data_IF_344757569503
#
_entry.id   IF_344757569503
#
_cell.length_a   1.000
_cell.length_b   1.000
_cell.length_c   1.000
_cell.angle_alpha   90.00
_cell.angle_beta   90.00
_cell.angle_gamma   90.00
#
_symmetry.space_group_name_H-M   'P 1'
#
loop_
_entity.id
_entity.type
_entity.pdbx_description
1 polymer ?
#
# COMPACT_ATOMS: atom_id res chain seq x y z
N UNK A 1 -34.94 -39.90 73.34
CA UNK A 1 -34.05 -39.77 71.63
C UNK A 1 -34.97 -39.14 70.60
N UNK A 2 -33.84 -37.86 70.45
CA UNK A 2 -34.28 -37.00 69.41
C UNK A 2 -33.62 -37.42 68.05
N UNK A 3 -33.85 -38.09 67.03
CA UNK A 3 -32.88 -37.86 65.66
C UNK A 3 -32.35 -37.12 65.18
N UNK A 4 -30.90 -37.03 64.98
CA UNK A 4 -30.19 -35.94 64.19
C UNK A 4 -30.37 -35.75 62.82
N UNK A 5 -31.52 -34.33 62.04
CA UNK A 5 -31.50 -34.07 60.77
C UNK A 5 -29.49 -34.34 60.25
N UNK A 6 -30.31 -34.65 58.90
CA UNK A 6 -28.51 -34.72 57.75
C UNK A 6 -29.36 -33.01 57.59
N UNK A 7 -28.42 -32.46 57.26
CA UNK A 7 -28.40 -30.91 56.28
C UNK A 7 -27.60 -31.47 55.00
N UNK A 8 -28.09 -31.42 54.23
CA UNK A 8 -27.50 -31.40 52.80
C UNK A 8 -26.84 -29.89 52.28
N UNK A 9 -25.07 -30.54 52.13
CA UNK A 9 -24.15 -29.07 51.84
C UNK A 9 -24.42 -29.12 50.15
N UNK A 10 -25.10 -27.55 50.08
CA UNK A 10 -24.83 -27.33 48.78
C UNK A 10 -23.21 -26.60 48.11
N UNK A 11 -22.95 -27.86 46.96
CA UNK A 11 -21.81 -27.12 46.06
C UNK A 11 -22.10 -26.13 45.40
N UNK A 12 -21.46 -25.11 45.50
CA UNK A 12 -21.71 -24.02 44.74
C UNK A 12 -20.74 -24.50 43.66
N UNK A 13 -20.68 -24.90 42.23
CA UNK A 13 -19.85 -25.00 41.29
C UNK A 13 -19.49 -23.25 41.10
N UNK A 14 -18.55 -22.75 40.94
CA UNK A 14 -17.96 -21.35 40.56
C UNK A 14 -17.70 -21.97 39.07
N UNK A 15 -18.57 -22.27 37.85
CA UNK A 15 -18.18 -21.85 36.72
C UNK A 15 -17.03 -20.83 36.31
N UNK A 16 -15.66 -21.11 36.25
CA UNK A 16 -14.69 -19.76 35.71
C UNK A 16 -15.27 -19.57 33.91
N UNK A 17 -16.12 -18.58 34.04
CA UNK A 17 -15.94 -18.46 32.75
C UNK A 17 -14.72 -17.40 31.82
N UNK A 18 -14.17 -18.48 30.85
CA UNK A 18 -12.74 -18.07 30.34
C UNK A 18 -13.20 -16.91 29.32
N UNK A 19 -13.03 -15.81 29.63
CA UNK A 19 -13.42 -14.63 28.78
C UNK A 19 -12.21 -14.80 27.87
N UNK A 20 -12.35 -15.34 26.99
CA UNK A 20 -11.06 -15.27 25.81
C UNK A 20 -11.36 -13.59 25.21
N UNK A 21 -10.86 -12.45 25.93
CA UNK A 21 -11.11 -10.92 25.48
C UNK A 21 -10.05 -10.94 24.26
N UNK A 22 -10.82 -11.19 22.91
CA UNK A 22 -10.33 -10.17 21.71
C UNK A 22 -9.76 -9.32 22.39
N UNK A 23 -8.40 -8.83 21.99
CA UNK A 23 -7.67 -7.89 22.19
C UNK A 23 -8.18 -6.72 21.50
N UNK A 24 -9.47 -5.89 22.05
CA UNK A 24 -9.83 -4.59 21.18
C UNK A 24 -8.91 -4.00 20.85
N UNK A 25 -9.34 -3.10 19.09
CA UNK A 25 -8.58 -2.50 18.71
C UNK A 25 -8.15 -1.31 19.46
N UNK A 26 -7.37 -0.97 19.92
CA UNK A 26 -6.99 0.42 20.94
C UNK A 26 -6.52 1.69 19.44
N UNK A 27 -7.41 2.11 18.43
CA UNK A 27 -7.16 3.19 17.36
C UNK A 27 -8.47 3.67 17.62
N UNK A 28 -8.29 5.00 17.10
CA UNK A 28 -9.34 6.21 16.93
C UNK A 28 -10.15 5.30 16.00
N UNK A 29 -11.71 6.29 16.13
CA UNK A 29 -12.67 5.64 15.50
C UNK A 29 -12.36 5.09 13.93
N UNK A 30 -13.23 3.92 13.37
CA UNK A 30 -12.88 3.91 12.10
C UNK A 30 -13.33 4.45 11.02
N UNK A 31 -13.10 5.06 9.70
CA UNK A 31 -13.77 6.20 8.62
C UNK A 31 -14.22 5.00 7.49
N UNK A 32 -15.36 4.71 7.07
CA UNK A 32 -15.68 4.45 6.08
C UNK A 32 -15.97 5.34 5.11
N UNK A 33 -14.66 5.61 4.04
CA UNK A 33 -14.37 7.30 3.31
C UNK A 33 -15.50 6.94 2.45
N UNK A 34 -15.34 5.75 1.70
CA UNK A 34 -16.09 5.26 0.51
C UNK A 34 -17.85 5.39 0.35
N UNK A 35 -17.83 4.95 1.21
CA UNK A 35 -20.06 4.61 1.63
C UNK A 35 -20.88 4.51 0.07
N UNK A 36 -20.07 3.75 -0.48
CA UNK A 36 -20.79 3.50 -1.62
C UNK A 36 -21.31 2.38 -2.49
N UNK A 37 -22.34 2.14 -3.08
CA UNK A 37 -22.78 0.50 -3.54
C UNK A 37 -21.92 0.36 -4.90
N UNK A 38 -21.53 -0.88 -4.79
CA UNK A 38 -20.34 -1.57 -5.68
C UNK A 38 -18.74 -1.57 -5.12
N UNK A 39 -17.67 -2.13 -5.78
CA UNK A 39 -16.54 -2.35 -5.37
C UNK A 39 -15.82 -1.36 -5.34
N UNK A 40 -15.57 -0.72 -4.55
CA UNK A 40 -14.54 -0.05 -3.77
C UNK A 40 -12.87 -0.92 -3.95
N UNK A 41 -11.94 -0.85 -4.63
CA UNK A 41 -10.38 -1.36 -4.47
C UNK A 41 -9.15 -0.74 -4.62
N UNK A 42 -7.92 -0.70 -4.48
CA UNK A 42 -7.17 -0.33 -4.41
C UNK A 42 -6.62 1.12 -4.06
N UNK A 43 -7.03 1.25 -2.50
CA UNK A 43 -6.96 2.66 -1.74
C UNK A 43 -5.28 2.75 -2.14
N UNK A 44 -5.12 4.32 -2.16
CA UNK A 44 -3.89 5.02 -1.28
C UNK A 44 -4.55 6.42 -0.84
N UNK A 45 -3.44 6.49 -0.44
CA UNK A 45 -3.32 7.67 0.76
C UNK A 45 -2.03 8.56 1.10
N UNK A 46 -2.42 9.47 1.13
CA UNK A 46 -1.22 10.88 1.55
C UNK A 46 -1.11 11.95 2.38
N UNK A 47 -0.18 12.09 2.98
CA UNK A 47 -0.29 13.70 3.81
C UNK A 47 0.20 14.70 3.66
N UNK A 48 -0.88 15.98 3.76
CA UNK A 48 0.58 17.36 3.36
C UNK A 48 1.78 17.62 4.09
N UNK A 49 2.34 17.52 3.68
CA UNK A 49 3.78 17.64 4.27
C UNK A 49 3.87 19.19 4.69
N UNK A 50 3.49 19.98 5.02
CA UNK A 50 3.31 21.40 6.19
C UNK A 50 2.18 20.86 7.00
N UNK A 51 0.84 19.95 6.85
CA UNK A 51 -0.16 20.27 7.42
C UNK A 51 -0.70 18.86 7.71
N UNK A 52 -0.33 18.47 8.61
CA UNK A 52 -0.93 16.44 9.40
C UNK A 52 -2.26 16.55 9.77
N UNK A 53 -2.90 17.60 9.21
CA UNK A 53 -4.86 17.57 9.34
C UNK A 53 -5.33 17.26 7.34
N UNK A 54 -4.00 17.76 6.60
CA UNK A 54 -4.87 17.74 5.05
C UNK A 54 -4.53 15.86 4.88
N UNK A 55 -5.19 16.03 4.29
CA UNK A 55 -5.10 14.21 3.87
C UNK A 55 -5.79 13.82 2.46
N UNK A 56 -5.03 13.17 1.67
CA UNK A 56 -5.84 13.23 0.54
C UNK A 56 -5.12 11.40 0.16
N UNK A 57 -6.67 11.02 -0.29
CA UNK A 57 -6.74 9.78 -0.52
C UNK A 57 -7.37 9.50 -1.92
N UNK A 58 -7.43 8.34 -2.32
CA UNK A 58 -8.56 7.65 -3.67
C UNK A 58 -8.65 6.56 -3.69
N UNK A 59 -9.85 5.93 -4.48
CA UNK A 59 -9.70 4.57 -4.61
C UNK A 59 -10.12 4.21 -6.41
N UNK A 60 -10.26 3.36 -6.82
CA UNK A 60 -11.09 2.95 -7.71
C UNK A 60 -12.72 2.47 -7.02
N UNK A 61 -13.68 3.08 -8.44
CA UNK A 61 -15.03 2.80 -8.38
C UNK A 61 -15.62 2.03 -9.21
N UNK A 62 -15.46 0.53 -9.35
CA UNK A 62 -15.71 -0.57 -10.17
C UNK A 62 -16.84 -0.03 -10.96
N UNK A 63 -17.60 -0.31 -10.20
CA UNK A 63 -19.04 -0.27 -10.85
C UNK A 63 -19.48 1.46 -11.95
N UNK A 64 -19.02 2.23 -10.93
CA UNK A 64 -19.44 3.63 -11.71
C UNK A 64 -18.05 3.54 -12.65
N UNK A 65 -16.80 3.49 -12.92
CA UNK A 65 -15.76 3.08 -14.19
C UNK A 65 -15.29 4.24 -13.69
N UNK A 66 -14.95 4.82 -12.66
CA UNK A 66 -14.44 5.78 -12.10
C UNK A 66 -13.63 5.99 -11.08
N UNK A 67 -12.57 7.07 -10.84
CA UNK A 67 -11.51 7.13 -9.59
C UNK A 67 -12.48 7.94 -8.83
N UNK A 68 -12.45 7.45 -7.62
CA UNK A 68 -12.73 8.37 -6.59
C UNK A 68 -11.71 9.47 -5.44
N UNK A 69 -11.99 10.23 -5.47
CA UNK A 69 -11.03 10.88 -4.30
C UNK A 69 -11.69 11.34 -3.05
N UNK A 70 -10.83 11.10 -1.78
CA UNK A 70 -11.20 11.33 -0.56
C UNK A 70 -10.64 12.35 -0.19
N UNK A 71 -10.87 13.40 0.69
CA UNK A 71 -10.55 14.65 1.10
C UNK A 71 -10.73 14.40 2.87
N UNK A 72 -9.04 15.23 3.45
CA UNK A 72 -9.79 15.42 4.99
C UNK A 72 -8.61 16.66 5.45
N UNK A 73 -9.71 17.25 6.30
CA UNK A 73 -8.67 19.02 6.64
C UNK A 73 -8.62 18.68 8.06
N UNK A 74 -9.07 17.73 8.92
CA UNK A 74 -9.21 17.77 10.25
C UNK A 74 -8.59 16.30 10.99
N UNK A 75 -7.30 16.00 9.75
CA UNK A 75 -6.59 15.08 10.65
C UNK A 75 -7.52 13.57 10.22
N UNK A 76 -8.07 13.24 10.14
CA UNK A 76 -8.95 12.12 8.97
C UNK A 76 -9.95 11.43 9.93
N UNK A 77 -10.43 12.51 10.83
CA UNK A 77 -11.70 12.44 11.52
C UNK A 77 -13.02 12.49 11.11
N UNK A 78 -13.03 13.77 9.87
CA UNK A 78 -14.04 13.30 8.58
C UNK A 78 -14.02 13.66 7.17
N UNK A 79 -13.97 13.11 6.08
CA UNK A 79 -13.82 12.78 5.02
C UNK A 79 -15.01 13.45 4.09
N UNK A 80 -14.77 14.04 3.05
CA UNK A 80 -15.85 14.60 1.76
C UNK A 80 -15.16 13.67 0.67
N UNK A 81 -16.38 12.83 -0.06
CA UNK A 81 -15.68 12.40 -1.39
C UNK A 81 -16.55 12.96 -2.51
N UNK A 82 -15.59 12.31 -3.65
CA UNK A 82 -16.02 13.33 -5.18
C UNK A 82 -15.73 12.42 -5.85
N UNK A 83 -15.95 12.27 -7.16
CA UNK A 83 -15.07 11.45 -8.21
C UNK A 83 -14.26 12.33 -9.44
N UNK A 84 -13.22 11.88 -9.28
CA UNK A 84 -12.18 12.49 -10.61
C UNK A 84 -12.89 12.73 -12.02
N UNK A 85 -13.09 13.58 -12.49
CA UNK A 85 -14.03 13.65 -13.85
C UNK A 85 -12.95 13.49 -14.79
N UNK A 86 -13.09 12.39 -15.25
CA UNK A 86 -12.63 12.57 -16.73
C UNK A 86 -12.66 13.55 -17.53
N UNK A 87 -12.10 14.58 -18.22
CA UNK A 87 -12.33 15.28 -19.07
C UNK A 87 -12.54 15.41 -20.19
N UNK A 88 -12.50 13.56 -20.51
CA UNK A 88 -12.71 13.85 -22.14
C UNK A 88 -12.88 12.61 -22.41
N UNK A 89 -14.22 12.58 -22.98
CA UNK A 89 -14.51 11.35 -23.68
C UNK A 89 -16.03 10.70 -23.10
N UNK A 90 -16.79 10.02 -23.96
CA UNK A 90 -17.97 9.34 -23.39
C UNK A 90 -17.29 8.41 -21.93
N UNK A 91 -17.91 8.34 -20.70
CA UNK A 91 -17.45 7.57 -19.47
C UNK A 91 -17.57 6.59 -19.74
N UNK A 92 -18.83 6.00 -20.50
CA UNK A 92 -19.43 4.36 -20.75
C UNK A 92 -18.08 3.47 -21.70
N UNK A 93 -17.24 4.73 -21.99
CA UNK A 93 -15.79 3.85 -22.97
C UNK A 93 -14.86 3.51 -22.82
N UNK A 94 -14.25 4.08 -21.14
CA UNK A 94 -13.05 3.88 -20.62
C UNK A 94 -12.98 3.71 -18.80
N UNK A 95 -12.27 2.92 -18.65
CA UNK A 95 -12.05 2.35 -17.51
C UNK A 95 -10.64 2.97 -16.86
N UNK A 96 -10.80 3.71 -16.09
CA UNK A 96 -9.83 4.06 -15.18
C UNK A 96 -9.45 3.29 -13.72
N UNK A 97 -8.27 3.44 -13.57
CA UNK A 97 -7.53 2.21 -12.96
C UNK A 97 -6.60 2.45 -12.03
N UNK A 98 -6.08 2.06 -11.10
CA UNK A 98 -4.75 1.93 -10.03
C UNK A 98 -4.35 3.29 -9.98
N UNK A 99 -5.24 4.05 -9.05
CA UNK A 99 -4.78 5.14 -8.35
C UNK A 99 -3.58 5.85 -7.73
N UNK A 100 -2.84 6.80 -7.72
CA UNK A 100 -2.12 7.41 -6.67
C UNK A 100 -1.90 8.46 -6.46
N UNK A 101 -1.70 8.95 -5.24
CA UNK A 101 -1.76 10.46 -4.76
C UNK A 101 -0.80 10.54 -4.15
N UNK A 102 -0.24 12.65 -4.37
CA UNK A 102 0.83 12.72 -3.64
C UNK A 102 0.26 14.81 -3.70
N UNK A 103 1.25 15.25 -2.54
CA UNK A 103 1.10 16.37 -2.44
C UNK A 103 2.66 17.12 -1.94
N UNK A 104 2.73 18.39 -2.42
CA UNK A 104 4.36 19.09 -2.34
C UNK A 104 4.41 20.13 -1.66
N UNK A 105 5.32 20.51 -1.02
CA UNK A 105 5.53 21.56 -0.07
C UNK A 105 4.86 22.82 -0.52
N UNK A 106 4.32 23.03 -2.12
CA UNK A 106 3.14 24.29 -2.11
C UNK A 106 1.64 23.94 -1.33
N UNK A 107 1.45 22.04 -0.73
CA UNK A 107 0.06 21.74 -0.83
C UNK A 107 -0.85 22.03 -2.18
N UNK A 108 0.26 21.79 -3.10
CA UNK A 108 -0.59 21.48 -4.50
C UNK A 108 -0.61 19.48 -4.52
N UNK A 109 -1.98 18.96 -5.00
CA UNK A 109 -2.26 18.16 -4.79
C UNK A 109 -2.23 17.40 -6.26
N UNK A 110 -2.17 15.64 -6.48
CA UNK A 110 -1.97 15.25 -7.45
C UNK A 110 -2.86 13.57 -6.95
N UNK A 111 -3.07 13.48 -8.56
CA UNK A 111 -3.80 12.19 -8.41
C UNK A 111 -3.38 11.22 -9.94
N UNK A 112 -2.43 10.87 -9.79
CA UNK A 112 -2.24 9.89 -11.13
C UNK A 112 -3.10 8.57 -11.30
N UNK A 113 -3.54 8.00 -12.31
CA UNK A 113 -4.08 6.60 -12.60
C UNK A 113 -3.98 6.28 -14.06
N UNK A 114 -4.21 5.47 -14.14
CA UNK A 114 -4.27 4.78 -15.96
C UNK A 114 -5.47 4.33 -16.77
N UNK A 115 -5.33 5.13 -17.39
CA UNK A 115 -7.11 4.49 -18.09
C UNK A 115 -7.08 3.53 -19.42
N UNK A 116 -7.66 2.85 -19.61
CA UNK A 116 -8.00 1.76 -21.06
C UNK A 116 -8.99 2.33 -21.73
N UNK A 117 -9.15 2.50 -23.04
CA UNK A 117 -9.73 3.17 -24.17
C UNK A 117 -9.90 2.08 -25.37
N UNK A 118 -11.29 1.30 -25.46
CA UNK A 118 -12.23 1.58 -25.02
C UNK A 118 -12.05 0.54 -23.81
N UNK A 119 -12.64 0.29 -22.54
CA UNK A 119 -13.21 -0.39 -21.54
C UNK A 119 -13.23 -2.02 -21.87
N UNK A 120 -12.45 -2.57 -21.96
CA UNK A 120 -11.90 -3.89 -22.78
C UNK A 120 -10.46 -4.41 -22.09
N UNK A 121 -10.48 -5.92 -21.82
CA UNK A 121 -8.60 -6.34 -21.16
C UNK A 121 -8.08 -6.05 -22.18
N UNK A 122 -8.04 -5.96 -23.40
CA UNK A 122 -7.33 -5.63 -24.96
C UNK A 122 -7.08 -4.45 -25.10
N UNK A 123 -7.53 -3.78 -24.20
CA UNK A 123 -7.71 -2.27 -24.93
C UNK A 123 -6.44 -1.51 -24.41
N UNK A 124 -5.93 -0.75 -24.92
CA UNK A 124 -4.68 0.14 -24.96
C UNK A 124 -4.61 0.78 -23.44
N UNK A 125 -4.28 1.15 -22.82
CA UNK A 125 -4.11 1.78 -21.65
C UNK A 125 -3.07 2.57 -21.57
N UNK A 126 -3.01 4.12 -20.81
CA UNK A 126 -2.22 4.99 -20.56
C UNK A 126 -2.27 6.07 -19.30
N UNK A 127 -1.25 6.28 -19.37
CA UNK A 127 -0.99 6.66 -17.61
C UNK A 127 -1.19 8.38 -17.41
N UNK A 128 -2.14 9.13 -16.71
CA UNK A 128 -2.55 10.25 -16.54
C UNK A 128 -2.39 10.99 -14.98
N UNK A 129 -1.97 12.09 -15.06
CA UNK A 129 -1.91 12.79 -13.79
C UNK A 129 -2.91 14.16 -13.86
N UNK A 130 -4.00 14.36 -12.79
CA UNK A 130 -4.56 15.58 -12.48
C UNK A 130 -3.76 16.34 -10.99
N UNK A 131 -4.03 17.18 -11.30
CA UNK A 131 -3.72 18.26 -10.03
C UNK A 131 -4.62 19.18 -9.42
N UNK A 132 -4.59 19.65 -8.43
CA UNK A 132 -5.39 21.02 -7.99
C UNK A 132 -4.46 21.65 -6.76
N UNK A 133 -4.65 23.25 -6.39
CA UNK A 133 -4.20 23.90 -5.34
C UNK A 133 -5.23 23.87 -3.84
N UNK A 134 -4.98 22.86 -3.39
CA UNK A 134 -5.60 22.43 -2.01
C UNK A 134 -6.51 21.54 -2.07
N UNK A 135 -6.84 21.31 -0.71
CA UNK A 135 -8.57 20.67 -0.91
C UNK A 135 -10.08 21.31 -1.47
N UNK A 136 -9.63 22.45 -1.58
CA UNK A 136 -11.30 23.11 -1.85
C UNK A 136 -11.50 23.16 -3.28
N UNK A 137 -9.49 23.12 -4.17
CA UNK A 137 -10.03 23.84 -5.72
C UNK A 137 -10.47 22.50 -6.34
N UNK A 138 -11.30 23.02 -7.70
CA UNK A 138 -11.27 21.70 -8.46
C UNK A 138 -9.92 21.39 -9.26
N UNK A 139 -10.49 19.81 -9.77
CA UNK A 139 -9.19 19.35 -10.15
C UNK A 139 -8.68 19.98 -11.96
N UNK A 140 -7.67 19.90 -12.15
CA UNK A 140 -7.42 19.81 -13.67
C UNK A 140 -8.37 18.91 -14.20
N UNK A 141 -8.02 19.11 -15.76
CA UNK A 141 -8.27 18.11 -16.67
C UNK A 141 -6.91 17.28 -16.61
N UNK A 142 -7.35 15.88 -16.50
CA UNK A 142 -6.10 14.66 -16.53
C UNK A 142 -4.90 15.29 -17.94
N UNK A 143 -3.98 15.02 -17.42
CA UNK A 143 -2.37 15.29 -18.42
C UNK A 143 -2.12 13.95 -18.52
N UNK A 144 -1.80 13.60 -20.16
CA UNK A 144 -1.33 12.70 -20.63
C UNK A 144 0.26 12.52 -19.91
N UNK A 145 0.90 11.49 -19.57
CA UNK A 145 1.65 11.57 -19.16
C UNK A 145 3.27 11.25 -19.89
N UNK A 146 2.79 10.25 -20.74
CA UNK A 146 3.45 9.94 -21.67
C UNK A 146 2.92 9.16 -23.42
N UNK A 147 2.87 10.14 -24.39
CA UNK A 147 2.35 9.66 -25.67
C UNK A 147 3.02 8.62 -26.01
N UNK A 148 3.57 7.72 -25.82
CA UNK A 148 4.31 6.48 -26.49
C UNK A 148 3.45 5.59 -27.89
N UNK A 149 3.21 6.37 -28.72
CA UNK A 149 2.45 6.01 -29.90
C UNK A 149 1.83 4.57 -29.93
N UNK A 150 2.94 3.21 -29.73
CA UNK A 150 1.96 2.35 -29.62
C UNK A 150 2.12 1.37 -28.83
N UNK A 151 1.91 2.17 -27.33
CA UNK A 151 2.40 1.42 -26.24
C UNK A 151 1.27 0.26 -26.35
N UNK A 152 1.20 -0.97 -25.95
CA UNK A 152 0.06 -1.66 -25.90
C UNK A 152 -0.56 -1.29 -24.22
N UNK A 153 0.14 -1.64 -23.08
CA UNK A 153 -0.46 -1.19 -22.11
C UNK A 153 0.47 -0.44 -20.99
N UNK A 154 0.52 0.80 -20.67
CA UNK A 154 0.69 1.34 -18.95
C UNK A 154 0.05 1.28 -18.73
N UNK A 155 0.69 0.60 -16.96
CA UNK A 155 0.00 -0.06 -16.03
C UNK A 155 0.57 0.04 -14.78
N UNK A 156 -0.43 0.42 -13.62
CA UNK A 156 -0.33 0.65 -12.02
C UNK A 156 1.21 1.75 -12.03
N UNK A 157 0.55 2.90 -12.67
CA UNK A 157 0.98 4.24 -12.27
C UNK A 157 1.77 4.38 -10.36
N UNK A 158 2.54 4.41 -9.91
CA UNK A 158 2.62 4.96 -8.60
C UNK A 158 3.55 6.42 -8.79
N UNK A 159 3.09 7.61 -7.88
CA UNK A 159 3.44 9.14 -7.93
C UNK A 159 3.91 9.44 -6.68
N UNK A 160 5.53 9.81 -6.75
CA UNK A 160 5.47 11.14 -5.66
C UNK A 160 6.16 12.08 -5.98
N UNK A 161 6.40 12.97 -4.69
CA UNK A 161 6.84 14.18 -4.62
C UNK A 161 8.13 14.18 -4.39
N UNK A 162 9.21 14.98 -4.76
CA UNK A 162 10.29 15.34 -3.65
C UNK A 162 10.25 16.20 -2.57
N UNK A 163 9.38 16.11 -1.39
CA UNK A 163 9.41 16.71 -0.52
C UNK A 163 10.68 17.19 0.89
N UNK A 164 11.48 16.94 0.27
CA UNK A 164 13.12 17.94 0.86
C UNK A 164 12.97 18.86 0.45
N UNK A 165 12.92 19.73 1.44
CA UNK A 165 13.41 21.24 1.13
C UNK A 165 15.16 21.87 0.75
N UNK A 166 16.12 20.45 1.13
CA UNK A 166 17.29 20.75 0.90
C UNK A 166 17.82 19.90 -0.24
N UNK A 167 16.83 19.07 -1.16
CA UNK A 167 16.71 18.77 -2.62
C UNK A 167 17.11 19.72 -3.39
N UNK A 168 18.00 19.44 -4.49
CA UNK A 168 17.97 20.33 -5.72
C UNK A 168 16.63 19.69 -6.98
N UNK A 169 16.24 19.34 -6.60
CA UNK A 169 14.76 18.66 -6.85
C UNK A 169 13.49 19.26 -6.27
N UNK A 170 13.40 19.57 -5.22
CA UNK A 170 12.32 19.91 -4.80
C UNK A 170 11.16 20.51 -5.43
N UNK A 171 10.02 19.46 -4.85
CA UNK A 171 8.67 19.61 -5.63
C UNK A 171 8.45 18.90 -6.79
N UNK A 172 9.62 18.82 -7.27
CA UNK A 172 9.12 17.35 -8.74
C UNK A 172 8.52 16.58 -8.19
N UNK A 173 7.71 16.46 -9.43
CA UNK A 173 6.90 15.33 -9.42
C UNK A 173 7.21 13.82 -9.95
N UNK A 174 7.65 13.03 -9.59
CA UNK A 174 7.63 11.53 -10.26
C UNK A 174 6.62 10.50 -10.70
N UNK A 175 6.25 10.19 -11.32
CA UNK A 175 5.53 9.36 -12.11
C UNK A 175 6.30 8.02 -12.61
N UNK A 176 6.30 6.95 -11.79
CA UNK A 176 6.50 5.64 -12.28
C UNK A 176 5.56 4.76 -12.71
N UNK A 177 5.77 3.79 -14.01
CA UNK A 177 4.50 2.63 -14.00
C UNK A 177 5.17 1.57 -15.02
N UNK A 178 4.46 0.81 -15.35
CA UNK A 178 5.01 0.03 -16.12
C UNK A 178 4.82 -0.51 -17.46
N UNK A 179 5.29 -0.22 -18.46
CA UNK A 179 4.93 -0.48 -19.64
C UNK A 179 4.98 -1.68 -20.39
N UNK A 180 3.89 -1.95 -21.48
CA UNK A 180 4.50 -3.22 -21.64
C UNK A 180 4.35 -2.64 -23.64
N UNK A 181 4.94 -2.96 -24.34
CA UNK A 181 5.32 -2.82 -25.75
C UNK A 181 4.61 -3.61 -26.42
N UNK A 182 3.98 -3.44 -27.74
CA UNK A 182 3.53 -4.65 -28.96
C UNK A 182 4.45 -5.97 -28.77
N UNK A 183 4.98 -5.85 -28.88
CA UNK A 183 5.91 -7.04 -28.68
C UNK A 183 6.26 -7.86 -28.12
N UNK A 184 5.44 -7.41 -26.72
CA UNK A 184 5.56 -8.41 -25.23
C UNK A 184 6.35 -8.23 -24.53
N UNK A 185 7.45 -6.92 -24.51
CA UNK A 185 8.55 -6.70 -23.65
C UNK A 185 7.99 -5.82 -22.85
N UNK A 186 8.33 -5.67 -21.40
CA UNK A 186 7.98 -5.07 -20.28
C UNK A 186 9.02 -4.29 -19.69
N UNK A 187 8.75 -2.79 -19.43
CA UNK A 187 9.85 -2.13 -18.88
C UNK A 187 9.03 -1.37 -17.96
N UNK A 188 9.70 -0.95 -16.95
CA UNK A 188 9.58 0.06 -15.74
C UNK A 188 9.79 1.04 -16.34
N UNK A 189 9.08 2.57 -16.83
CA UNK A 189 9.53 3.76 -17.11
C UNK A 189 9.17 4.59 -15.85
N UNK A 190 10.02 5.86 -16.09
CA UNK A 190 9.71 6.95 -15.25
C UNK A 190 9.64 8.38 -15.94
N UNK A 191 8.76 9.37 -15.63
CA UNK A 191 8.89 10.79 -16.06
C UNK A 191 8.88 11.12 -14.92
N UNK A 192 8.97 12.85 -15.05
CA UNK A 192 8.94 13.63 -13.91
C UNK A 192 8.44 14.97 -14.49
N UNK A 193 8.09 15.88 -13.59
CA UNK A 193 7.38 17.32 -13.38
C UNK A 193 8.05 18.21 -13.28
N UNK A 194 8.46 19.68 -13.52
CA UNK A 194 9.07 20.60 -12.36
C UNK A 194 8.04 21.66 -12.23
N UNK A 195 6.80 21.57 -13.44
CA UNK A 195 5.64 22.36 -13.81
C UNK A 195 4.07 22.32 -12.97
N UNK A 196 4.46 21.51 -11.95
CA UNK A 196 3.42 20.71 -11.07
C UNK A 196 2.70 20.37 -12.02
N UNK A 197 2.93 19.49 -12.67
CA UNK A 197 1.86 18.17 -13.66
C UNK A 197 1.87 19.01 -14.99
N UNK A 198 1.86 19.96 -15.41
CA UNK A 198 1.52 20.17 -16.27
C UNK A 198 2.18 20.09 -17.38
N UNK A 199 3.47 20.02 -17.47
CA UNK A 199 4.33 19.11 -18.61
C UNK A 199 5.23 18.17 -18.06
N UNK A 200 5.54 17.14 -18.48
CA UNK A 200 6.25 15.71 -18.54
C UNK A 200 7.69 15.44 -19.38
N UNK A 201 8.68 15.23 -18.73
CA UNK A 201 9.72 14.79 -19.38
C UNK A 201 9.86 13.64 -20.23
N UNK A 202 10.28 13.08 -21.34
CA UNK A 202 10.65 12.15 -22.19
C UNK A 202 10.58 10.74 -20.90
N UNK A 203 9.63 10.21 -20.90
CA UNK A 203 10.08 8.68 -20.10
C UNK A 203 11.64 8.32 -19.87
N UNK A 204 12.28 8.25 -18.98
CA UNK A 204 13.40 7.58 -18.55
C UNK A 204 13.17 5.88 -18.46
N UNK A 205 14.23 5.16 -19.09
CA UNK A 205 14.09 3.64 -18.45
C UNK A 205 14.58 3.45 -17.14
N UNK A 206 14.13 2.99 -16.49
CA UNK A 206 14.56 2.44 -15.41
C UNK A 206 15.25 1.08 -15.04
N UNK A 207 13.97 0.02 -15.50
CA UNK A 207 14.76 -1.00 -15.58
C UNK A 207 15.39 -1.78 -17.16
N UNK A 208 16.12 -2.98 -16.74
CA UNK A 208 16.18 -3.33 -18.44
C UNK A 208 15.24 -3.76 -18.66
N UNK A 209 15.63 -4.19 -19.91
CA UNK A 209 13.48 -4.93 -20.72
C UNK A 209 13.62 -6.54 -19.83
N UNK A 210 12.39 -6.79 -19.59
CA UNK A 210 12.36 -8.49 -19.23
C UNK A 210 10.74 -8.39 -19.46
N UNK A 211 10.25 -9.48 -19.26
CA UNK A 211 9.06 -10.48 -20.14
C UNK A 211 8.16 -10.03 -19.35
N UNK A 212 7.71 -9.68 -17.96
CA UNK A 212 6.61 -8.96 -16.96
C UNK A 212 7.43 -8.54 -15.58
N UNK A 213 7.45 -7.16 -16.08
CA UNK A 213 8.15 -6.20 -14.72
C UNK A 213 6.53 -5.56 -14.47
N UNK A 214 6.39 -5.58 -13.47
CA UNK A 214 4.72 -4.73 -12.82
C UNK A 214 5.29 -4.61 -11.10
N UNK A 215 4.38 -3.42 -11.01
CA UNK A 215 4.57 -2.96 -9.62
C UNK A 215 5.08 -1.91 -8.91
N UNK A 216 5.48 -1.22 -10.27
CA UNK A 216 6.68 0.14 -10.04
C UNK A 216 6.07 0.62 -8.65
N UNK A 217 6.96 1.19 -7.91
CA UNK A 217 7.31 1.99 -7.19
C UNK A 217 8.24 2.84 -6.76
N UNK A 218 7.81 4.25 -6.01
CA UNK A 218 9.14 5.19 -6.37
C UNK A 218 9.13 6.24 -5.13
N UNK A 219 10.18 6.35 -4.34
CA UNK A 219 10.16 7.17 -3.33
C UNK A 219 11.35 7.70 -3.59
N UNK A 220 11.50 9.43 -2.80
CA UNK A 220 12.69 9.99 -2.98
C UNK A 220 13.31 10.39 -1.53
N UNK A 221 14.75 10.83 -1.56
CA UNK A 221 15.33 11.08 -0.50
C UNK A 221 15.80 12.65 -0.52
N UNK A 222 16.01 12.68 0.78
CA UNK A 222 16.38 14.12 1.23
C UNK A 222 17.70 14.96 0.47
N UNK A 223 18.58 14.62 -0.35
CA UNK A 223 19.33 14.89 -1.15
C UNK A 223 18.61 14.96 -3.14
N UNK A 224 17.36 14.50 -2.84
CA UNK A 224 17.14 14.00 -4.43
C UNK A 224 17.09 12.76 -5.00
N UNK A 225 18.25 11.86 -4.17
CA UNK A 225 18.05 10.46 -4.98
C UNK A 225 16.39 9.93 -5.05
N UNK A 226 16.24 9.09 -6.51
CA UNK A 226 15.16 8.91 -6.45
C UNK A 226 15.38 7.31 -6.57
N UNK A 227 14.44 6.45 -5.87
CA UNK A 227 14.76 5.06 -5.48
C UNK A 227 13.23 4.62 -6.08
N UNK A 228 13.43 3.29 -7.29
CA UNK A 228 12.18 2.87 -7.44
C UNK A 228 12.57 1.24 -7.54
N UNK A 229 11.33 0.68 -7.37
CA UNK A 229 11.22 -0.94 -7.19
C UNK A 229 10.26 -1.55 -7.85
N UNK A 230 10.43 -2.36 -8.25
CA UNK A 230 9.06 -3.42 -9.02
C UNK A 230 9.09 -4.85 -8.88
N UNK A 231 8.55 -5.40 -9.09
CA UNK A 231 8.39 -6.77 -9.51
C UNK A 231 8.79 -7.67 -10.88
N UNK A 232 9.33 -8.06 -11.03
CA UNK A 232 9.91 -9.19 -12.19
C UNK A 232 9.61 -10.45 -12.14
N UNK A 233 8.21 -10.41 -12.47
CA UNK A 233 7.24 -11.93 -12.11
C UNK A 233 8.45 -13.20 -12.98
N UNK A 234 9.29 -12.43 -14.26
CA UNK A 234 9.64 -13.90 -15.16
C UNK A 234 11.16 -14.42 -14.13
N UNK A 235 11.49 -13.36 -12.96
CA UNK A 235 12.37 -14.23 -12.33
C UNK A 235 12.19 -14.46 -10.55
N UNK A 236 10.71 -14.04 -10.52
CA UNK A 236 11.03 -14.43 -9.42
C UNK A 236 11.25 -13.36 -8.27
N UNK A 237 11.49 -12.40 -8.73
CA UNK A 237 12.00 -11.15 -7.34
C UNK A 237 11.71 -9.88 -7.74
N UNK A 238 11.84 -9.31 -6.32
CA UNK A 238 11.40 -7.81 -6.34
C UNK A 238 13.24 -6.94 -6.53
N UNK A 239 12.90 -5.91 -7.57
CA UNK A 239 13.96 -5.68 -8.12
C UNK A 239 14.43 -4.02 -7.25
N UNK A 240 15.10 -3.43 -7.27
CA UNK A 240 15.51 -1.94 -7.05
C UNK A 240 16.45 -1.27 -7.85
N UNK A 241 15.92 0.27 -8.62
CA UNK A 241 17.27 0.61 -8.81
C UNK A 241 17.48 2.29 -8.22
N UNK A 242 18.39 2.84 -8.78
CA UNK A 242 18.42 4.23 -7.68
C UNK A 242 18.92 5.04 -8.75
N UNK A 243 18.73 6.27 -9.29
CA UNK A 243 19.02 7.69 -9.83
C UNK A 243 19.31 8.83 -8.91
N UNK A 244 20.53 9.58 -9.44
CA UNK A 244 21.31 10.61 -8.32
C UNK A 244 21.13 11.96 -9.18
N UNK A 245 20.83 12.07 -10.61
CA UNK A 245 20.73 13.39 -11.47
C UNK A 245 18.92 13.38 -11.30
N UNK A 246 18.35 13.74 -10.40
CA UNK A 246 16.84 13.65 -10.35
C UNK A 246 16.17 13.01 -11.50
N UNK A 247 16.32 11.62 -11.71
CA UNK A 247 15.63 10.43 -12.57
C UNK A 247 15.68 10.73 -13.81
N UNK A 248 16.56 11.43 -14.64
CA UNK A 248 17.27 11.37 -15.67
C UNK A 248 17.55 9.77 -16.00
N UNK A 249 18.91 9.56 -15.39
CA UNK A 249 19.32 8.01 -15.51
C UNK A 249 19.42 7.35 -14.45
N UNK A 250 19.30 6.55 -14.47
CA UNK A 250 19.69 4.97 -13.65
C UNK A 250 20.76 4.28 -13.34
N UNK A 251 20.75 3.78 -12.17
CA UNK A 251 21.74 2.86 -12.22
C UNK A 251 21.94 1.73 -12.49
N UNK A 252 22.39 0.21 -12.44
CA UNK A 252 21.93 -0.59 -12.72
C UNK A 252 20.95 -1.29 -11.34
N UNK A 253 20.08 -2.28 -11.72
CA UNK A 253 19.17 -2.28 -10.73
C UNK A 253 20.14 -3.65 -10.32
N UNK A 254 19.06 -4.07 -8.87
CA UNK A 254 19.92 -5.07 -8.21
C UNK A 254 18.76 -5.99 -7.68
N UNK A 255 18.43 -7.38 -7.54
CA UNK A 255 17.64 -7.58 -6.76
C UNK A 255 17.30 -7.46 -5.40
N UNK A 256 16.52 -7.31 -4.80
CA UNK A 256 15.70 -6.82 -2.91
C UNK A 256 15.97 -7.99 -2.79
N UNK A 257 14.54 -9.20 -3.62
CA UNK A 257 14.42 -10.62 -2.65
C UNK A 257 14.19 -11.47 -3.73
N UNK A 258 14.08 -12.58 -3.46
CA UNK A 258 13.48 -13.91 -4.03
C UNK A 258 12.28 -13.90 -3.35
N UNK A 259 10.85 -14.36 -4.05
CA UNK A 259 9.49 -14.87 -3.63
C UNK A 259 9.11 -16.56 -4.16
N UNK A 260 8.31 -16.96 -3.36
CA UNK A 260 8.04 -18.35 -4.21
C UNK A 260 6.40 -18.18 -4.60
N UNK A 261 5.88 -18.82 -5.85
CA UNK A 261 5.01 -19.07 -6.91
C UNK A 261 4.48 -20.37 -7.28
N UNK A 262 3.03 -20.06 -7.17
CA UNK A 262 2.79 -21.19 -7.68
C UNK A 262 1.91 -20.39 -9.34
N UNK A 263 1.59 -21.69 -10.03
CA UNK A 263 0.21 -21.87 -10.91
C UNK A 263 -0.85 -21.44 -10.89
N UNK A 264 -1.62 -20.85 -11.12
CA UNK A 264 -3.02 -20.06 -10.47
C UNK A 264 -3.45 -19.82 -11.89
N UNK A 265 -4.65 -20.81 -11.85
CA UNK A 265 -5.44 -21.55 -13.27
C UNK A 265 -5.97 -19.86 -13.79
N UNK A 266 -6.35 -18.98 -13.02
CA UNK A 266 -6.98 -17.47 -13.91
C UNK A 266 -6.19 -16.32 -13.70
N UNK A 267 -4.66 -16.46 -12.87
CA UNK A 267 -3.73 -15.57 -12.93
C UNK A 267 -2.38 -15.78 -13.58
N UNK A 268 -2.21 -17.19 -14.17
CA UNK A 268 -0.67 -17.65 -14.32
C UNK A 268 0.08 -17.89 -13.49
N UNK A 269 0.64 -17.25 -12.70
CA UNK A 269 1.58 -17.14 -11.66
C UNK A 269 1.44 -16.11 -10.51
N UNK A 270 1.27 -16.93 -9.15
CA UNK A 270 1.39 -15.85 -8.36
C UNK A 270 1.82 -16.45 -6.54
N UNK A 271 1.60 -16.03 -5.69
CA UNK A 271 1.41 -16.16 -4.38
C UNK A 271 -0.26 -16.23 -4.22
N UNK A 272 -0.57 -17.69 -3.70
CA UNK A 272 -1.54 -18.29 -3.14
C UNK A 272 -2.06 -17.97 -1.59
N UNK A 273 -2.60 -17.24 -1.25
CA UNK A 273 -3.37 -17.46 0.09
C UNK A 273 -4.78 -17.53 0.17
N UNK A 274 -5.36 -18.36 1.31
CA UNK A 274 -6.66 -19.10 1.18
C UNK A 274 -7.69 -17.32 1.57
N UNK A 275 -7.58 -16.45 2.28
CA UNK A 275 -8.32 -14.76 2.27
C UNK A 275 -8.62 -14.46 1.03
N UNK A 276 -7.56 -14.34 -0.01
CA UNK A 276 -7.79 -14.35 -1.52
C UNK A 276 -8.08 -14.90 -2.44
N UNK A 277 -9.14 -15.96 -2.91
CA UNK A 277 -8.66 -16.97 -3.70
C UNK A 277 -8.98 -16.98 -5.07
N UNK A 278 -9.29 -15.57 -5.21
CA UNK A 278 -9.75 -14.96 -6.84
C UNK A 278 -8.70 -14.32 -7.23
N UNK A 279 -7.62 -13.18 -6.64
CA UNK A 279 -6.65 -12.44 -7.25
C UNK A 279 -5.54 -13.14 -7.30
N UNK A 280 -4.62 -12.46 -7.88
CA UNK A 280 -3.06 -13.04 -8.01
C UNK A 280 -2.44 -11.77 -7.62
N UNK A 281 -2.25 -12.65 -6.04
CA UNK A 281 -1.33 -12.16 -5.10
C UNK A 281 -0.02 -11.47 -5.61
N UNK A 282 0.93 -11.17 -5.93
CA UNK A 282 2.57 -10.39 -5.77
C UNK A 282 3.32 -10.05 -5.00
N UNK A 283 4.31 -10.37 -5.19
CA UNK A 283 5.19 -9.37 -4.28
C UNK A 283 5.10 -8.01 -3.51
N UNK A 284 4.81 -6.96 -5.03
CA UNK A 284 3.78 -5.66 -4.84
C UNK A 284 5.36 -4.88 -3.65
N UNK A 285 6.28 -4.88 -4.12
CA UNK A 285 7.43 -3.86 -3.92
C UNK A 285 6.70 -2.44 -3.07
N UNK A 286 6.73 -1.80 -1.66
CA UNK A 286 6.75 -0.55 -1.53
C UNK A 286 7.97 -0.07 -0.89
N UNK A 287 8.52 1.34 -1.84
CA UNK A 287 9.79 1.86 -1.52
C UNK A 287 9.80 2.91 -0.25
N UNK A 288 10.47 2.94 1.03
CA UNK A 288 10.58 4.17 1.71
C UNK A 288 11.53 4.47 2.14
N UNK A 289 11.95 5.58 2.43
CA UNK A 289 13.39 6.54 2.42
C UNK A 289 13.21 7.31 4.27
N UNK A 290 14.18 6.71 4.55
CA UNK A 290 14.27 7.57 5.91
C UNK A 290 14.67 9.42 5.42
N UNK A 291 13.75 10.00 5.29
CA UNK A 291 14.34 11.76 5.58
C UNK A 291 14.23 12.23 6.81
N UNK A 292 13.92 11.97 7.49
CA UNK A 292 13.89 12.42 9.45
C UNK A 292 15.14 13.25 9.46
N UNK A 293 16.37 12.93 9.47
CA UNK A 293 17.41 13.54 9.50
C UNK A 293 17.39 12.78 11.07
N UNK A 294 17.41 11.84 11.68
CA UNK A 294 17.74 10.76 12.66
C UNK A 294 18.91 9.99 12.42
N UNK A 295 19.16 9.17 13.57
CA UNK A 295 20.22 8.00 12.96
C UNK A 295 19.84 6.76 12.04
N UNK A 296 19.10 6.98 11.37
CA UNK A 296 18.61 6.03 10.37
C UNK A 296 18.41 6.68 8.95
N UNK A 297 18.66 7.72 9.00
CA UNK A 297 18.44 8.83 8.21
C UNK A 297 19.17 8.52 6.61
N UNK A 298 18.46 8.36 5.56
CA UNK A 298 18.93 7.62 4.24
C UNK A 298 18.56 6.07 4.29
N UNK A 299 18.78 5.79 4.95
CA UNK A 299 17.90 4.32 4.88
C UNK A 299 17.29 4.01 4.15
N UNK A 300 17.04 3.17 3.39
CA UNK A 300 16.01 2.84 2.06
C UNK A 300 15.18 1.55 2.78
N UNK A 301 14.15 1.59 2.85
CA UNK A 301 13.36 0.40 3.31
C UNK A 301 12.28 -0.45 2.06
N UNK A 302 12.21 -1.52 2.04
CA UNK A 302 11.48 -2.38 0.82
C UNK A 302 10.85 -3.18 1.41
N UNK A 303 9.26 -3.16 1.51
CA UNK A 303 8.83 -3.98 2.12
C UNK A 303 7.66 -4.61 0.61
N UNK A 304 7.70 -5.55 1.26
CA UNK A 304 6.68 -6.82 0.10
C UNK A 304 5.85 -7.91 0.95
N UNK A 305 5.20 -8.66 -0.24
CA UNK A 305 4.97 -9.93 0.28
C UNK A 305 5.71 -11.15 0.13
N UNK A 306 6.07 -11.94 0.94
CA UNK A 306 7.00 -13.17 0.73
C UNK A 306 6.26 -13.91 1.19
N UNK A 307 7.10 -15.35 0.76
CA UNK A 307 7.31 -16.36 1.82
C UNK A 307 8.18 -16.98 2.97
N UNK A 308 7.45 -16.52 4.22
CA UNK A 308 8.18 -17.40 5.36
C UNK A 308 8.64 -18.71 5.33
N UNK A 309 9.68 -18.76 6.40
CA UNK A 309 10.25 -19.87 6.45
C UNK A 309 9.08 -21.81 7.06
N UNK A 310 8.00 -21.26 7.21
CA UNK A 310 6.98 -22.68 7.11
C UNK A 310 5.93 -22.60 6.11
N UNK A 311 6.59 -21.80 5.22
CA UNK A 311 5.66 -21.69 3.99
C UNK A 311 4.29 -21.24 3.89
N UNK A 312 4.19 -20.06 4.59
CA UNK A 312 3.27 -19.64 4.79
C UNK A 312 3.64 -17.88 4.22
N UNK A 313 2.66 -17.14 3.83
CA UNK A 313 3.06 -15.67 3.38
C UNK A 313 2.98 -14.44 4.66
N UNK A 314 4.09 -13.99 3.98
CA UNK A 314 4.61 -12.87 5.32
C UNK A 314 4.77 -11.43 4.80
N UNK A 315 4.70 -10.78 5.96
CA UNK A 315 4.65 -9.26 5.15
C UNK A 315 6.55 -9.28 5.85
N UNK A 316 6.93 -8.95 4.56
CA UNK A 316 8.34 -8.94 4.32
C UNK A 316 9.31 -7.60 4.09
N UNK A 317 10.54 -6.90 4.97
CA UNK A 317 11.14 -5.89 4.87
C UNK A 317 12.66 -6.23 4.43
N UNK A 318 13.20 -5.21 3.45
CA UNK A 318 15.13 -5.45 3.45
C UNK A 318 15.07 -4.42 3.83
N UNK A 319 16.39 -3.77 4.21
CA UNK A 319 17.02 -2.51 4.54
C UNK A 319 18.30 -2.22 3.75
N UNK A 320 18.55 -1.21 3.40
CA UNK A 320 19.59 -1.01 2.27
C UNK A 320 20.30 0.62 3.34
N UNK A 321 21.45 1.18 2.60
CA UNK A 321 21.87 2.40 2.98
C UNK A 321 21.54 3.42 1.79
N UNK A 322 21.67 4.33 1.57
CA UNK A 322 21.36 5.25 0.58
C UNK A 322 22.15 4.89 -0.95
N UNK A 323 23.54 3.85 -1.12
CA UNK A 323 23.80 3.49 -1.96
C UNK A 323 23.38 2.03 -2.34
N UNK A 324 22.22 1.53 -1.81
CA UNK A 324 21.69 -0.16 -2.10
C UNK A 324 22.67 -0.83 -1.90
N UNK A 325 23.12 -0.77 -0.53
CA UNK A 325 23.95 -1.72 -0.07
C UNK A 325 23.32 -2.10 0.74
N UNK A 326 23.22 -3.88 1.10
CA UNK A 326 22.35 -4.15 1.95
C UNK A 326 22.81 -3.78 3.53
N UNK A 327 22.03 -3.68 4.29
CA UNK A 327 22.27 -3.36 6.04
C UNK A 327 22.87 -4.72 6.33
N UNK A 328 23.80 -5.06 7.16
CA UNK A 328 23.90 -6.59 7.97
C UNK A 328 22.67 -6.96 8.36
N UNK A 329 22.31 -8.08 8.50
CA UNK A 329 21.07 -8.58 9.86
C UNK A 329 20.19 -9.21 8.44
N UNK A 330 19.81 -8.75 7.35
CA UNK A 330 18.96 -8.70 6.12
C UNK A 330 19.87 -9.55 4.99
N UNK A 331 19.66 -10.57 4.73
CA UNK A 331 20.81 -11.84 4.32
C UNK A 331 19.68 -11.26 2.60
N UNK A 332 19.98 -11.35 1.59
CA UNK A 332 19.58 -11.18 0.21
C UNK A 332 18.92 -11.86 -0.59
N UNK A 333 18.94 -12.76 0.38
CA UNK A 333 17.74 -14.35 -0.59
C UNK A 333 17.55 -15.54 -0.31
N UNK A 334 18.10 -15.53 1.56
CA UNK A 334 17.44 -16.96 2.36
C UNK A 334 16.92 -16.38 3.59
N UNK A 335 16.47 -15.20 4.22
CA UNK A 335 15.78 -15.32 5.05
C UNK A 335 15.12 -13.79 5.36
N UNK A 336 13.75 -14.20 4.33
CA UNK A 336 12.50 -13.03 4.78
C UNK A 336 12.50 -12.60 6.09
N UNK A 337 13.01 -11.84 6.79
CA UNK A 337 12.31 -11.07 8.57
C UNK A 337 10.95 -10.79 8.00
N UNK A 338 10.32 -12.07 8.62
CA UNK A 338 9.16 -11.37 8.61
C UNK A 338 8.84 -10.76 9.68
N UNK A 339 8.31 -9.26 9.28
CA UNK A 339 8.61 -8.44 10.54
C UNK A 339 7.68 -9.00 11.92
N UNK A 340 7.01 -9.81 12.03
CA UNK A 340 5.30 -10.24 12.77
C UNK A 340 6.14 -11.35 13.14
N UNK A 341 6.32 -12.08 13.14
CA UNK A 341 6.09 -13.66 14.00
C UNK A 341 6.83 -13.77 14.94
N UNK A 342 6.51 -14.09 16.18
CA UNK A 342 7.42 -14.82 17.45
C UNK A 342 7.37 -16.03 17.20
N UNK A 343 8.48 -16.67 17.59
CA UNK A 343 8.60 -17.77 17.77
C UNK A 343 7.08 -18.59 18.31
N UNK A 344 6.21 -19.46 18.08
CA UNK A 344 5.18 -19.67 18.58
C UNK A 344 4.03 -19.47 17.82
N UNK A 345 4.06 -18.57 17.25
CA UNK A 345 2.51 -18.12 16.63
C UNK A 345 2.28 -19.05 16.02
N UNK A 346 0.89 -19.06 16.16
CA UNK A 346 0.07 -20.29 14.84
C UNK A 346 -0.08 -19.63 13.77
N UNK A 347 0.19 -20.45 12.66
CA UNK A 347 0.08 -20.12 11.03
C UNK A 347 -0.63 -19.16 10.63
N UNK A 348 -0.20 -18.16 10.19
CA UNK A 348 -1.25 -16.86 9.63
C UNK A 348 -0.44 -16.71 8.25
N UNK A 349 -1.46 -15.74 7.44
CA UNK A 349 -0.90 -15.23 6.21
C UNK A 349 -1.08 -13.96 6.37
N UNK A 350 0.47 -13.25 6.02
CA UNK A 350 0.19 -11.46 6.05
C UNK A 350 0.33 -11.11 4.06
N UNK A 351 -0.06 -10.35 4.13
CA UNK A 351 0.07 -10.22 2.40
C UNK A 351 -0.24 -8.07 2.41
N UNK A 352 0.14 -7.51 1.41
CA UNK A 352 -0.04 -6.24 0.88
C UNK A 352 0.64 -5.42 1.87
N UNK A 353 1.81 -5.51 2.22
CA UNK A 353 2.56 -4.54 3.27
C UNK A 353 2.89 -3.44 2.54
N UNK A 354 1.89 -2.20 3.54
CA UNK A 354 2.56 -0.64 3.10
C UNK A 354 3.44 -0.31 4.14
N UNK A 355 4.61 0.34 3.98
CA UNK A 355 5.53 0.60 4.67
C UNK A 355 5.28 2.34 4.61
N UNK A 356 5.32 3.12 5.54
CA UNK A 356 6.20 4.42 5.45
C UNK A 356 7.30 4.92 6.73
N UNK A 357 8.02 6.07 6.39
CA UNK A 357 8.94 6.34 7.74
C UNK A 357 8.31 7.77 7.88
N UNK A 358 7.63 8.04 9.29
CA UNK A 358 7.79 9.22 9.92
C UNK A 358 8.59 10.20 9.46
N UNK A 359 8.62 11.91 8.67
CA UNK A 359 10.06 12.21 9.05
C UNK A 359 9.80 13.19 9.81
N UNK A 360 9.10 13.04 10.65
CA UNK A 360 9.38 14.17 12.47
C UNK A 360 10.37 13.36 12.72
N UNK A 361 10.13 11.58 13.15
CA UNK A 361 11.14 10.72 14.01
C UNK A 361 12.08 9.96 13.38
N UNK A 362 12.16 9.72 12.36
CA UNK A 362 12.31 8.18 11.61
C UNK A 362 11.52 6.94 12.05
N UNK A 363 10.49 6.94 12.80
CA UNK A 363 10.45 5.82 13.03
C UNK A 363 9.10 5.23 12.06
N UNK A 364 9.68 3.92 11.44
CA UNK A 364 9.54 2.86 10.49
C UNK A 364 8.03 2.32 10.95
N UNK A 365 6.74 2.67 9.97
CA UNK A 365 5.32 1.83 10.03
C UNK A 365 5.19 0.71 8.46
N UNK A 366 4.33 -0.15 9.03
CA UNK A 366 4.33 -1.45 8.46
C UNK A 366 2.55 -1.34 8.72
N UNK A 367 2.05 -1.72 7.78
CA UNK A 367 0.49 -2.43 7.90
C UNK A 367 0.60 -2.63 6.60
N UNK A 368 -0.74 -4.14 7.20
CA UNK A 368 -0.71 -5.32 6.28
C UNK A 368 -1.77 -5.76 6.28
N UNK A 369 -2.32 -6.55 5.77
CA UNK A 369 -3.71 -8.23 6.06
C UNK A 369 -3.33 -8.86 6.67
N UNK A 370 -3.23 -9.62 7.95
CA UNK A 370 -3.09 -10.57 8.97
C UNK A 370 -4.32 -11.19 9.07
N UNK A 371 -3.72 -12.54 8.48
CA UNK A 371 -5.17 -13.76 8.63
C UNK A 371 -5.09 -14.43 10.43
N UNK A 372 -4.28 -13.91 11.14
CA UNK A 372 -3.59 -14.48 12.60
C UNK A 372 -4.88 -14.14 13.50
N UNK A 373 -5.22 -15.29 14.02
CA UNK A 373 -6.22 -15.77 14.92
C UNK A 373 -7.56 -16.23 13.80
N UNK A 374 -7.75 -16.56 12.67
CA UNK A 374 -8.34 -17.08 12.31
C UNK A 374 -7.86 -18.73 11.56
N UNK A 375 -8.60 -19.40 12.06
CA UNK A 375 -7.84 -21.44 12.00
C UNK A 375 -8.11 -21.57 10.61
N UNK A 376 -9.31 -21.03 9.72
CA UNK A 376 -9.25 -21.45 8.52
C UNK A 376 -8.41 -20.18 7.33
N UNK A 377 -8.12 -19.27 7.81
CA UNK A 377 -6.98 -18.32 7.39
C UNK A 377 -7.81 -17.78 5.87
N UNK A 378 -9.22 -17.38 5.74
CA UNK A 378 -10.03 -17.04 5.17
C UNK A 378 -10.23 -15.54 5.40
N UNK A 379 -10.41 -15.34 6.83
CA UNK A 379 -10.63 -14.06 7.12
C UNK A 379 -9.36 -13.12 7.59
N UNK A 380 -8.94 -12.05 6.84
CA UNK A 380 -8.18 -11.35 7.51
C UNK A 380 -8.23 -10.01 8.06
N UNK A 381 -7.52 -9.54 9.10
CA UNK A 381 -7.62 -8.09 9.63
C UNK A 381 -6.81 -7.15 9.02
N UNK A 382 -6.91 -5.76 8.95
CA UNK A 382 -5.71 -5.16 8.95
C UNK A 382 -5.15 -4.57 10.00
N UNK A 383 -3.80 -4.56 10.25
CA UNK A 383 -2.72 -4.88 11.26
C UNK A 383 -1.93 -3.63 10.97
N UNK A 384 -1.24 -2.83 11.88
CA UNK A 384 -0.12 -2.01 12.25
C UNK A 384 1.19 -2.42 12.82
N UNK A 385 2.05 -2.48 12.70
CA UNK A 385 3.19 -2.53 13.60
C UNK A 385 3.94 -1.24 13.51
N UNK A 386 5.25 -0.66 14.55
CA UNK A 386 6.20 0.74 14.33
C UNK A 386 7.77 -0.05 15.02
N UNK A 387 8.60 0.67 14.18
CA UNK A 387 10.04 0.35 14.15
C UNK A 387 10.47 1.68 14.83
N UNK A 388 10.86 1.91 16.32
CA UNK A 388 11.99 3.26 16.19
C UNK A 388 13.36 2.63 16.02
N UNK A 389 13.90 1.88 15.19
CA UNK A 389 15.51 1.66 15.45
C UNK A 389 15.73 1.22 14.17
N UNK A 390 15.32 1.79 12.73
CA UNK A 390 15.29 1.47 11.34
C UNK A 390 15.49 0.47 11.01
N UNK A 391 13.77 -0.68 11.31
CA UNK A 391 13.27 -2.18 11.03
C UNK A 391 14.44 -3.00 11.84
N UNK A 392 15.19 -2.94 13.06
CA UNK A 392 15.81 -3.99 13.46
C UNK A 392 14.88 -4.95 14.71
N UNK A 393 14.34 -3.72 15.23
CA UNK A 393 12.99 -4.60 16.36
C UNK A 393 11.34 -4.05 16.07
N UNK A 394 10.79 -4.65 16.27
CA UNK A 394 9.02 -4.17 16.21
C UNK A 394 8.28 -4.02 17.00
N UNK A 395 7.19 -3.24 17.40
CA UNK A 395 6.21 -3.44 17.82
C UNK A 395 5.19 -5.07 18.00
N UNK A 396 4.52 -5.68 18.59
CA UNK A 396 3.90 -6.51 17.95
C UNK A 396 2.82 -6.36 17.01
N UNK A 397 2.61 -6.67 16.38
CA UNK A 397 1.06 -5.86 15.57
C UNK A 397 -0.21 -5.87 16.03
N UNK A 398 -0.67 -5.28 15.66
CA UNK A 398 -2.15 -4.44 16.67
C UNK A 398 -3.13 -4.34 15.65
N UNK A 399 -4.67 -4.94 15.75
CA UNK A 399 -5.46 -5.18 14.54
C UNK A 399 -5.65 -3.26 14.79
N UNK A 400 -6.29 -3.10 13.70
CA UNK A 400 -6.45 -1.70 13.49
C UNK A 400 -7.81 -1.68 12.73
N UNK A 401 -8.38 -2.84 12.06
CA UNK A 401 -9.23 -3.10 11.76
C UNK A 401 -10.35 -3.59 12.91
N UNK A 402 -11.23 -3.03 13.15
CA UNK A 402 -12.45 -3.40 14.21
C UNK A 402 -13.53 -5.33 13.47
N UNK A 403 -13.39 -5.29 12.30
CA UNK A 403 -13.93 -6.57 11.77
C UNK A 403 -12.82 -7.21 10.73
N UNK A 404 -12.89 -8.08 10.67
CA UNK A 404 -12.27 -9.01 9.13
C UNK A 404 -13.06 -8.83 8.04
N UNK A 405 -12.02 -8.66 7.08
CA UNK A 405 -12.44 -8.90 5.67
C UNK A 405 -12.08 -10.11 5.53
N UNK A 406 -13.54 -11.01 5.00
CA UNK A 406 -13.68 -12.16 4.04
C UNK A 406 -14.17 -12.35 2.70
N UNK A 407 -12.99 -12.28 1.39
CA UNK A 407 -12.86 -12.44 0.25
C UNK A 407 -13.67 -14.04 -0.56
N UNK A 408 -13.77 -14.94 0.95
CA UNK A 408 -14.42 -16.17 0.12
C UNK A 408 -15.71 -16.08 0.12
N UNK A 409 -16.18 -14.69 0.62
CA UNK A 409 -17.72 -14.89 0.66
C UNK A 409 -18.57 -15.00 -0.94
N UNK A 410 -19.44 -15.55 -0.87
CA UNK A 410 -20.23 -14.97 -2.24
C UNK A 410 -20.46 -13.40 -2.72
N UNK A 411 -20.04 -12.95 -3.55
CA UNK A 411 -20.47 -11.30 -3.65
C UNK A 411 -19.05 -10.73 -3.43
N UNK A 412 -18.35 -11.32 -2.67
CA UNK A 412 -16.68 -10.52 -2.94
C UNK A 412 -16.28 -10.43 -3.90
N UNK A 413 -15.17 -9.79 -4.58
CA UNK A 413 -14.35 -9.67 -5.57
C UNK A 413 -12.98 -9.78 -4.77
N UNK A 414 -12.32 -8.93 -4.62
CA UNK A 414 -11.28 -9.09 -4.59
C UNK A 414 -10.41 -7.45 -3.35
N UNK A 415 -9.94 -7.55 -2.29
CA UNK A 415 -8.76 -6.87 -1.75
C UNK A 415 -8.29 -5.15 -2.60
N UNK A 416 -8.14 -6.20 -3.78
CA UNK A 416 -7.44 -4.81 -4.76
C UNK A 416 -6.06 -5.07 -4.51
N UNK A 417 -5.28 -4.66 -5.45
CA UNK A 417 -3.56 -4.81 -5.22
C UNK A 417 -2.59 -4.20 -4.47
N UNK A 418 -3.02 -3.02 -3.83
CA UNK A 418 -2.79 -2.73 -2.54
C UNK A 418 -3.07 -2.23 -1.48
N UNK A 419 -2.63 -1.34 -0.83
CA UNK A 419 -3.42 -1.06 0.05
C UNK A 419 -2.65 0.56 0.09
N UNK A 420 -2.83 1.60 1.27
CA UNK A 420 -1.91 2.95 1.89
C UNK A 420 -1.86 2.94 3.16
N UNK A 421 -0.88 3.70 3.35
CA UNK A 421 -0.58 4.26 4.58
C UNK A 421 0.34 5.82 4.21
N UNK A 422 -0.32 6.51 4.88
CA UNK A 422 0.37 7.48 5.39
C UNK A 422 0.63 7.82 7.02
N UNK A 423 1.81 8.34 7.40
CA UNK A 423 2.49 8.45 8.30
C UNK A 423 2.89 10.58 8.48
N UNK A 424 2.53 11.06 9.57
CA UNK A 424 2.94 12.52 9.71
C UNK A 424 2.60 12.53 11.73
N UNK A 425 4.20 13.25 11.75
CA UNK A 425 3.88 13.64 13.74
C UNK A 425 3.68 12.57 14.56
N UNK A 426 3.88 11.28 14.39
CA UNK A 426 3.06 9.94 14.91
C UNK A 426 2.25 9.53 14.86
N UNK A 427 1.37 9.80 13.82
CA UNK A 427 -0.12 9.40 13.73
C UNK A 427 0.48 9.15 12.21
N UNK A 428 -0.09 7.53 12.30
CA UNK A 428 -0.56 6.93 11.10
C UNK A 428 -1.77 7.01 10.58
N UNK A 429 -2.43 6.74 9.06
CA UNK A 429 -3.44 6.91 8.75
C UNK A 429 -3.44 5.48 7.68
N UNK A 430 -3.40 4.38 8.51
CA UNK A 430 -3.69 3.50 7.31
C UNK A 430 -5.04 3.15 6.71
N UNK A 431 -5.20 2.49 5.30
CA UNK A 431 -6.32 3.09 4.63
C UNK A 431 -6.34 1.47 3.77
N UNK A 432 -7.59 0.96 3.82
CA UNK A 432 -7.44 -0.51 3.41
C UNK A 432 -8.90 -1.03 2.69
N UNK A 433 -9.49 -1.75 1.71
CA UNK A 433 -10.20 -2.42 1.24
C UNK A 433 -10.76 -3.29 2.51
N UNK A 434 -12.55 -3.52 2.33
CA UNK A 434 -12.93 -3.56 3.58
C UNK A 434 -14.48 -4.26 3.35
N UNK A 435 -15.17 -5.52 3.34
CA UNK A 435 -16.08 -6.67 3.27
C UNK A 435 -16.80 -6.55 4.04
N UNK A 436 -16.21 -5.94 5.66
CA UNK A 436 -17.44 -6.07 6.75
C UNK A 436 -18.93 -5.53 5.68
N UNK A 437 -19.07 -5.02 5.17
CA UNK A 437 -20.63 -4.27 4.73
C UNK A 437 -21.17 -5.01 3.53
N UNK A 438 -20.49 -5.96 3.07
CA UNK A 438 -20.35 -7.20 1.83
C UNK A 438 -21.56 -6.82 1.17
N UNK A 439 -22.94 -7.48 2.26
CA UNK A 439 -24.05 -7.55 1.77
C UNK A 439 -24.88 -6.41 1.15
N UNK A 440 -24.58 -4.97 1.65
CA UNK A 440 -24.85 -3.79 1.84
C UNK A 440 -24.27 -3.11 0.29
N UNK A 441 -23.21 -3.22 0.54
CA UNK A 441 -22.35 -2.11 0.01
C UNK A 441 -21.28 -2.81 -1.12
N UNK A 442 -20.77 -3.72 -0.57
CA UNK A 442 -19.46 -4.87 -1.06
C UNK A 442 -18.43 -4.29 -0.58
N UNK A 443 -17.46 -4.18 -1.11
CA UNK A 443 -16.36 -3.53 -0.64
C UNK A 443 -16.20 -2.08 -1.20
N UNK A 444 -16.00 -1.29 0.35
CA UNK A 444 -15.28 -0.56 1.04
C UNK A 444 -14.24 0.16 1.13
N UNK A 445 -13.77 1.37 1.28
CA UNK A 445 -12.76 1.43 1.97
C UNK A 445 -12.62 2.31 3.41
N UNK A 446 -12.14 1.73 4.08
CA UNK A 446 -11.87 2.22 5.49
C UNK A 446 -10.49 2.71 5.87
N UNK A 447 -10.38 3.77 7.00
CA UNK A 447 -9.22 4.24 7.35
C UNK A 447 -9.71 4.38 9.15
N UNK A 448 -8.28 4.62 9.77
CA UNK A 448 -8.38 5.20 10.74
C UNK A 448 -6.93 5.76 11.43
N UNK A 449 -7.08 6.47 12.63
CA UNK A 449 -5.78 7.04 12.94
C UNK A 449 -5.04 6.27 13.91
N UNK A 450 -3.96 5.89 13.84
CA UNK A 450 -3.27 5.12 14.94
C UNK A 450 -2.01 5.81 15.30
N UNK A 451 -1.90 5.47 16.70
CA UNK A 451 -0.35 6.37 17.39
C UNK A 451 0.17 5.51 17.83
N UNK A 452 1.23 5.77 18.09
CA UNK A 452 2.63 4.61 18.12
C UNK A 452 2.07 3.99 20.06
N UNK A 453 1.25 5.23 20.98
CA UNK A 453 0.86 4.25 22.32
C UNK A 453 -0.38 3.70 21.93
N UNK A 454 -0.70 3.55 20.85
CA UNK A 454 -1.98 2.50 20.43
C UNK A 454 -1.71 0.89 20.41
N UNK A 455 -0.18 0.92 19.35
CA UNK A 455 0.65 0.18 18.96
C UNK A 455 1.16 -0.57 20.14
N UNK A 456 1.87 -0.13 21.30
CA UNK A 456 2.51 0.28 22.34
C UNK A 456 1.15 -0.38 23.44
N UNK A 457 0.21 -0.09 23.41
CA UNK A 457 -1.11 -0.99 24.61
C UNK A 457 -1.64 -2.34 23.94
N UNK A 458 -1.69 -2.33 22.82
CA UNK A 458 -2.10 -3.21 22.10
C UNK A 458 -1.15 -4.99 21.90
N UNK A 459 -0.38 -4.73 22.42
CA UNK A 459 0.92 -5.55 22.53
C UNK A 459 0.83 -6.37 23.42
#
# INVERSE_FOLDING_TARGET
MVPRGIVPALAVALATVCLCGGAAAITGPEVDVSQLRGPQTNPTITVDPRDDRILLAGSNSILEGAERVYSSTDGGASWSSSTLTPAVGDLQSTCPSDPGVAIDLTGRQYYSFDRSTPCTSDAPSRVYVASRQGPDAAWSKPVLVAPLGRARFDDKPAIAVDSAPTSPHVNRVYLVWSHLSRLLASSILISHSDDHGRTWSKPAKVSRAGDDLIYANVATSRNGTVYVTWTDSSSYTVRIARSTDGGEHFGADQPVAAFSVVPIPHCGIGIVIRADPRSCIQANPIVSVDTSGGPYSGRVYVSYTGTNFTGDEGAALSTFDSRLRPIAGFPLLRRHRVVTEPPGRPRSDQFWPQSAVDRSDGSLWLCFYDTFGDRTRTKAFFSCAVSGNGGSTWTRPVRVASAASDETQPGARQYGYYEGLAVANGVAHPIWTDTRRLAELQEEIYTTRVTRADLARGG
#
